data_IF_174650934275
#
_entry.id   IF_174650934275
#
_cell.length_a   1.000
_cell.length_b   1.000
_cell.length_c   1.000
_cell.angle_alpha   90.00
_cell.angle_beta   90.00
_cell.angle_gamma   90.00
#
_symmetry.space_group_name_H-M   'P 1'
#
loop_
_entity.id
_entity.type
_entity.pdbx_description
1 polymer ?
#
# COMPACT_ATOMS: atom_id res chain seq x y z
N UNK A 1 0.40 -20.14 -8.18
CA UNK A 1 0.04 -18.36 -7.00
C UNK A 1 1.17 -17.41 -7.80
N UNK A 2 1.02 -16.45 -8.21
CA UNK A 2 1.92 -15.35 -8.42
C UNK A 2 2.22 -14.47 -7.35
N UNK A 3 3.54 -13.61 -8.04
CA UNK A 3 4.44 -12.87 -6.57
C UNK A 3 3.42 -11.30 -6.95
N UNK A 4 3.16 -10.65 -5.56
CA UNK A 4 2.72 -9.22 -6.01
C UNK A 4 3.92 -8.35 -6.83
N UNK A 5 5.41 -8.80 -6.56
CA UNK A 5 6.07 -8.16 -7.25
C UNK A 5 5.81 -8.33 -9.40
N UNK A 6 5.12 -8.98 -9.55
CA UNK A 6 4.38 -8.93 -10.96
C UNK A 6 3.85 -7.47 -11.18
N UNK A 7 3.06 -7.12 -10.20
CA UNK A 7 2.31 -5.89 -10.22
C UNK A 7 2.60 -4.91 -10.08
N UNK A 8 4.25 -4.71 -9.69
CA UNK A 8 4.76 -3.84 -8.94
C UNK A 8 4.87 -2.81 -11.04
N UNK A 9 4.96 -1.69 -10.74
CA UNK A 9 4.76 -0.73 -11.94
C UNK A 9 3.69 -1.38 -12.45
N UNK A 10 2.75 -2.50 -13.39
CA UNK A 10 1.92 -2.81 -13.91
C UNK A 10 1.16 -1.61 -14.72
N UNK A 11 0.46 -0.70 -13.53
CA UNK A 11 -0.13 -0.08 -13.90
C UNK A 11 0.37 1.66 -14.32
N UNK A 12 1.85 1.39 -14.47
CA UNK A 12 2.32 2.71 -14.60
C UNK A 12 1.63 3.90 -14.57
N UNK A 13 1.42 5.04 -14.47
CA UNK A 13 1.04 6.17 -14.48
C UNK A 13 -0.73 6.32 -14.77
N UNK A 14 -1.48 5.26 -14.30
CA UNK A 14 -3.05 5.14 -14.08
C UNK A 14 -3.57 5.94 -12.70
N UNK A 15 -4.61 6.49 -13.15
CA UNK A 15 -5.58 6.64 -11.64
C UNK A 15 -5.68 5.27 -11.15
N UNK A 16 -5.59 5.05 -9.84
CA UNK A 16 -5.90 3.49 -9.20
C UNK A 16 -7.55 4.22 -8.27
N UNK A 17 -8.50 3.65 -8.21
CA UNK A 17 -8.67 3.97 -7.55
C UNK A 17 -9.11 2.49 -6.02
N UNK A 18 -9.23 2.88 -4.94
CA UNK A 18 -8.98 1.68 -3.90
C UNK A 18 -10.62 2.04 -3.11
N UNK A 19 -11.29 1.17 -3.12
CA UNK A 19 -13.06 1.26 -2.73
C UNK A 19 -12.93 0.64 -1.37
N UNK A 20 -13.42 1.28 -0.39
CA UNK A 20 -13.59 0.49 1.36
C UNK A 20 -15.49 0.40 1.51
N UNK A 21 -16.22 0.51 0.89
CA UNK A 21 -17.87 0.24 1.27
C UNK A 21 -18.69 1.04 1.94
N UNK A 22 -18.32 2.44 1.92
CA UNK A 22 -18.61 2.95 2.70
C UNK A 22 -19.48 4.07 1.66
N UNK A 23 -20.74 4.67 1.71
CA UNK A 23 -21.51 5.46 0.98
C UNK A 23 -21.19 6.39 0.51
N UNK A 24 -20.52 6.19 -1.18
CA UNK A 24 -19.71 6.88 -1.85
C UNK A 24 -20.06 7.05 -3.14
N UNK A 25 -20.51 7.73 -3.60
CA UNK A 25 -19.78 8.05 -5.07
C UNK A 25 -18.40 7.06 -5.83
N UNK A 26 -18.48 6.34 -6.47
CA UNK A 26 -17.05 5.89 -7.54
C UNK A 26 -16.38 6.45 -8.35
N UNK A 27 -15.77 7.62 -8.21
CA UNK A 27 -15.31 8.22 -9.20
C UNK A 27 -14.80 7.54 -10.53
N UNK A 28 -14.41 8.00 -11.70
CA UNK A 28 -13.99 7.93 -12.40
C UNK A 28 -12.43 7.20 -12.52
N UNK A 29 -11.54 6.16 -12.39
CA UNK A 29 -10.73 5.33 -12.53
C UNK A 29 -10.11 4.73 -13.42
N UNK A 30 -8.65 4.66 -13.99
CA UNK A 30 -8.43 3.49 -15.26
C UNK A 30 -8.18 2.15 -14.16
N UNK A 31 -8.04 1.95 -13.19
CA UNK A 31 -7.71 0.65 -12.34
C UNK A 31 -8.64 0.58 -11.15
N UNK A 32 -9.54 -0.49 -10.52
CA UNK A 32 -10.53 -0.05 -9.67
C UNK A 32 -9.59 -1.14 -8.53
N UNK A 33 -9.44 -1.55 -7.52
CA UNK A 33 -8.97 -1.94 -6.18
C UNK A 33 -9.87 -2.04 -5.05
N UNK A 34 -10.81 -3.27 -5.27
CA UNK A 34 -11.59 -3.58 -3.78
C UNK A 34 -11.45 -3.83 -2.65
N UNK A 35 -11.16 -3.21 -1.56
CA UNK A 35 -10.69 -3.39 -0.23
C UNK A 35 -11.63 -4.62 -0.14
N UNK A 36 -11.23 -6.41 0.70
CA UNK A 36 -12.36 -7.06 0.74
C UNK A 36 -13.39 -7.58 -0.53
N UNK A 37 -14.55 -7.37 -0.27
CA UNK A 37 -15.86 -7.44 -0.85
C UNK A 37 -15.87 -6.21 -1.05
N UNK A 38 -15.55 -5.68 -0.33
CA UNK A 38 -16.74 -3.98 0.22
C UNK A 38 -17.06 -3.06 -1.52
N UNK A 39 -15.73 -3.17 -2.34
CA UNK A 39 -16.53 -2.24 -3.37
C UNK A 39 -17.07 -3.15 -4.64
N UNK A 40 -17.25 -3.99 -4.74
CA UNK A 40 -17.03 -5.06 -5.51
C UNK A 40 -19.14 -4.90 -6.27
N UNK A 41 -19.76 -4.55 -5.05
CA UNK A 41 -21.35 -4.38 -5.45
C UNK A 41 -21.55 -2.97 -6.24
N UNK A 42 -20.58 -2.16 -6.06
CA UNK A 42 -20.14 -0.36 -6.45
C UNK A 42 -20.02 -0.38 -7.43
N UNK A 43 -18.94 -1.13 -7.79
CA UNK A 43 -17.93 -1.12 -9.20
C UNK A 43 -17.57 -2.44 -9.16
N UNK A 44 -17.18 -3.18 -10.79
CA UNK A 44 -16.40 -4.18 -10.70
C UNK A 44 -14.61 -3.78 -10.65
N UNK A 45 -14.40 -4.49 -9.63
CA UNK A 45 -12.49 -4.22 -9.22
C UNK A 45 -11.73 -5.13 -10.33
N UNK A 46 -10.65 -4.37 -10.52
CA UNK A 46 -9.42 -5.01 -11.16
C UNK A 46 -8.97 -6.01 -10.13
N UNK A 47 -9.12 -6.08 -9.01
CA UNK A 47 -8.20 -6.59 -7.97
C UNK A 47 -8.68 -6.25 -6.26
N UNK A 48 -9.19 -8.00 -6.13
CA UNK A 48 -9.50 -7.67 -4.51
C UNK A 48 -8.29 -7.46 -3.92
N UNK A 49 -8.42 -6.47 -2.84
CA UNK A 49 -7.08 -6.42 -1.52
C UNK A 49 -7.66 -7.17 -0.44
N UNK A 50 -6.73 -8.11 -0.05
CA UNK A 50 -7.45 -8.88 1.24
C UNK A 50 -6.39 -9.32 2.69
N UNK A 51 -6.55 -8.57 3.75
CA UNK A 51 -5.16 -8.58 4.56
C UNK A 51 -5.72 -10.10 5.60
N UNK A 52 -7.33 -9.96 5.92
CA UNK A 52 -7.83 -10.98 6.18
C UNK A 52 -7.53 -12.37 6.32
N UNK A 53 -7.24 -13.11 6.99
CA UNK A 53 -7.29 -14.72 6.88
C UNK A 53 -9.17 -15.57 6.81
N UNK A 54 -9.82 -15.03 7.41
CA UNK A 54 -11.58 -14.97 7.68
C UNK A 54 -12.20 -13.59 7.59
N UNK A 55 -13.09 -13.95 7.18
CA UNK A 55 -14.38 -13.25 6.84
C UNK A 55 -14.94 -13.32 8.50
N UNK A 56 -15.24 -12.06 9.03
CA UNK A 56 -15.28 -11.70 10.50
C UNK A 56 -17.14 -11.79 10.54
N UNK A 57 -18.05 -11.63 9.84
CA UNK A 57 -19.03 -11.60 9.82
C UNK A 57 -19.42 -13.12 9.48
N UNK A 58 -19.28 -13.58 8.77
CA UNK A 58 -19.56 -15.31 8.19
C UNK A 58 -18.80 -16.55 8.78
N UNK A 59 -18.01 -15.90 9.32
CA UNK A 59 -16.96 -16.93 10.06
C UNK A 59 -16.00 -18.05 9.22
N UNK A 60 -16.26 -17.66 7.45
CA UNK A 60 -15.85 -18.73 6.43
C UNK A 60 -14.34 -17.65 6.00
N UNK A 61 -13.58 -19.09 5.50
CA UNK A 61 -12.53 -18.36 4.81
C UNK A 61 -12.44 -18.01 3.76
N UNK A 62 -11.67 -16.11 3.88
CA UNK A 62 -11.93 -15.20 3.56
C UNK A 62 -11.38 -15.48 1.73
N UNK A 63 -10.75 -16.65 0.87
CA UNK A 63 -11.06 -16.34 -0.19
C UNK A 63 -12.00 -16.94 -0.65
N UNK A 64 -13.01 -18.24 -0.22
CA UNK A 64 -14.13 -18.95 -0.49
C UNK A 64 -15.38 -17.31 -0.73
N UNK A 65 -15.22 -16.62 0.68
CA UNK A 65 -16.43 -15.27 0.46
C UNK A 65 -15.70 -14.37 -0.59
N UNK A 66 -15.02 -14.24 -1.11
CA UNK A 66 -14.21 -13.43 -2.12
C UNK A 66 -14.97 -13.74 -3.27
N UNK A 67 -14.71 -15.38 -3.27
CA UNK A 67 -14.77 -15.75 -4.71
C UNK A 67 -16.13 -15.95 -5.07
N UNK A 68 -17.25 -15.71 -4.25
CA UNK A 68 -18.11 -16.05 -3.97
C UNK A 68 -19.12 -14.53 -4.62
N UNK A 69 -18.33 -13.64 -4.51
CA UNK A 69 -18.53 -12.26 -5.13
C UNK A 69 -17.99 -12.01 -6.38
N UNK A 70 -16.75 -12.08 -7.13
CA UNK A 70 -15.81 -11.74 -7.61
C UNK A 70 -14.67 -12.91 -8.34
N UNK A 71 -14.57 -12.37 -9.56
CA UNK A 71 -13.49 -13.39 -9.93
C UNK A 71 -12.66 -12.78 -10.46
N UNK A 72 -11.82 -11.11 -9.87
CA UNK A 72 -11.06 -10.73 -9.90
C UNK A 72 -10.18 -11.26 -9.39
N UNK A 73 -8.43 -10.53 -9.48
CA UNK A 73 -7.65 -11.68 -8.80
C UNK A 73 -7.34 -10.46 -7.75
N UNK A 74 -7.49 -12.00 -6.64
CA UNK A 74 -6.64 -11.54 -4.96
C UNK A 74 -5.09 -11.06 -4.61
N UNK A 75 -4.87 -10.54 -4.13
CA UNK A 75 -3.88 -9.66 -3.48
C UNK A 75 -3.93 -10.12 -2.37
N UNK A 76 -3.01 -10.75 -1.50
CA UNK A 76 -3.10 -11.32 -0.11
C UNK A 76 -2.18 -11.73 0.96
N UNK A 77 -1.44 -12.14 1.75
CA UNK A 77 -0.61 -12.35 2.33
C UNK A 77 -0.86 -14.05 2.59
N UNK A 78 -2.13 -14.51 2.64
CA UNK A 78 -2.43 -15.55 2.62
C UNK A 78 -2.59 -16.71 1.65
N UNK A 79 -3.10 -17.75 1.88
CA UNK A 79 -2.73 -18.92 0.93
C UNK A 79 -3.66 -19.50 -0.44
N UNK A 80 -5.19 -18.15 -0.09
CA UNK A 80 -5.83 -18.26 -1.25
C UNK A 80 -5.54 -17.04 -2.37
N UNK A 81 -4.33 -16.16 -2.42
CA UNK A 81 -4.52 -15.39 -2.77
C UNK A 81 -3.95 -15.90 -4.42
N UNK A 82 -3.81 -14.78 -5.39
CA UNK A 82 -3.43 -14.98 -6.71
C UNK A 82 -2.22 -14.42 -6.95
N UNK A 83 -1.97 -13.68 -6.21
CA UNK A 83 -0.79 -12.41 -5.98
C UNK A 83 -0.44 -12.35 -4.44
N UNK A 84 0.76 -13.14 -4.41
CA UNK A 84 1.21 -13.25 -2.88
C UNK A 84 1.83 -12.21 -2.62
N UNK A 85 1.35 -12.18 -1.29
CA UNK A 85 1.73 -10.46 -0.45
C UNK A 85 2.64 -10.94 0.21
N UNK A 86 4.07 -11.16 0.20
CA UNK A 86 5.08 -11.23 1.02
C UNK A 86 5.79 -10.12 1.71
N UNK A 87 5.16 -9.08 1.76
CA UNK A 87 6.03 -7.74 2.27
C UNK A 87 5.08 -6.91 2.42
N UNK A 88 4.58 -5.94 3.06
CA UNK A 88 3.84 -4.78 2.95
C UNK A 88 4.15 -3.43 4.43
N UNK A 89 4.06 -2.58 4.11
CA UNK A 89 4.28 -1.54 5.72
C UNK A 89 4.03 -2.25 6.68
N UNK A 90 4.91 -2.04 7.55
CA UNK A 90 4.76 -2.40 9.35
C UNK A 90 4.58 -4.03 9.09
N UNK A 91 4.90 -4.69 8.08
CA UNK A 91 4.43 -6.15 8.29
C UNK A 91 5.41 -6.36 9.93
N UNK A 92 5.69 -7.89 10.52
CA UNK A 92 4.41 -8.85 10.77
C UNK A 92 2.97 -8.09 11.06
N UNK A 93 2.67 -7.01 11.38
CA UNK A 93 1.47 -6.58 11.95
C UNK A 93 0.80 -6.09 10.89
N UNK A 94 -0.76 -7.06 11.42
CA UNK A 94 -2.16 -6.89 9.82
C UNK A 94 -2.10 -5.07 10.13
N UNK A 95 -2.54 -4.66 9.19
CA UNK A 95 -3.06 -3.45 8.68
C UNK A 95 -4.48 -3.37 8.01
N UNK A 96 -5.11 -2.35 8.31
CA UNK A 96 -6.67 -2.54 7.49
C UNK A 96 -6.59 -2.98 5.65
N UNK A 97 -6.76 -3.55 5.44
CA UNK A 97 -6.60 -3.76 4.03
C UNK A 97 -6.42 -2.52 2.93
N UNK A 98 -7.68 -1.63 3.47
CA UNK A 98 -7.96 -0.83 2.28
C UNK A 98 -6.51 0.32 2.64
N UNK A 99 -5.54 0.39 3.81
CA UNK A 99 -4.40 0.95 3.89
C UNK A 99 -3.39 0.55 3.14
N UNK A 100 -3.44 -1.00 3.18
CA UNK A 100 -2.45 -1.52 2.62
C UNK A 100 -2.64 -1.54 0.82
N UNK A 101 -3.87 -1.45 0.33
CA UNK A 101 -4.70 -0.91 -0.81
C UNK A 101 -4.02 0.06 -1.24
N UNK A 102 -4.21 1.26 -0.55
CA UNK A 102 -3.43 2.22 -0.82
C UNK A 102 -1.86 2.38 -1.40
N UNK A 103 -1.02 1.73 -0.41
CA UNK A 103 0.11 1.70 -0.57
C UNK A 103 0.33 0.66 -2.05
N UNK A 104 -0.39 -0.82 -2.12
CA UNK A 104 -0.36 -1.42 -3.06
C UNK A 104 -0.30 -1.25 -4.16
N UNK A 105 -1.78 0.21 -4.41
CA UNK A 105 -1.75 1.02 -5.63
C UNK A 105 -0.33 1.56 -6.24
N UNK A 106 0.10 2.61 -5.47
CA UNK A 106 1.32 3.19 -5.17
C UNK A 106 2.69 2.16 -5.99
N UNK A 107 2.81 1.03 -4.99
CA UNK A 107 3.67 0.23 -5.59
C UNK A 107 3.41 -0.33 -7.41
N UNK A 108 2.09 -0.59 -7.46
CA UNK A 108 1.37 -0.84 -9.17
C UNK A 108 1.96 0.45 -9.96
N UNK A 109 2.63 1.20 -9.42
CA UNK A 109 2.67 2.29 -10.67
C UNK A 109 1.49 3.54 -10.87
N UNK A 110 0.66 4.25 -9.45
CA UNK A 110 -0.55 4.85 -9.43
C UNK A 110 0.05 6.30 -9.92
N UNK A 111 -0.12 7.28 -10.81
CA UNK A 111 -0.19 8.61 -10.77
C UNK A 111 -0.85 9.39 -9.77
N UNK A 112 -2.26 8.78 -8.91
CA UNK A 112 -2.68 9.07 -7.73
C UNK A 112 -3.57 7.80 -7.33
N UNK A 113 -3.50 8.04 -6.00
CA UNK A 113 -4.98 7.15 -5.48
C UNK A 113 -5.75 8.11 -5.03
N UNK A 114 -7.03 7.42 -5.33
CA UNK A 114 -8.54 7.67 -5.31
C UNK A 114 -9.01 7.19 -4.31
N UNK A 115 -9.36 7.27 -3.02
CA UNK A 115 -9.20 6.40 -1.70
C UNK A 115 -11.19 6.64 -1.73
N UNK A 116 -11.89 5.42 -1.77
CA UNK A 116 -13.29 5.65 -2.22
C UNK A 116 -14.26 4.89 -1.44
N UNK A 117 -14.30 5.54 0.32
CA UNK A 117 -15.13 4.80 1.00
C UNK A 117 -14.16 3.84 1.96
N UNK A 118 -13.70 4.36 2.30
CA UNK A 118 -12.57 3.48 3.48
C UNK A 118 -12.65 4.57 4.69
N UNK A 119 -13.27 5.91 4.29
CA UNK A 119 -14.01 6.58 5.23
C UNK A 119 -15.22 5.91 6.28
N UNK A 120 -16.05 5.10 5.76
CA UNK A 120 -16.86 4.61 5.81
C UNK A 120 -16.91 3.73 7.58
N UNK A 121 -15.90 3.73 8.04
CA UNK A 121 -15.82 3.65 9.62
C UNK A 121 -16.05 4.79 10.78
N UNK A 122 -16.59 5.57 9.72
CA UNK A 122 -17.07 6.35 10.91
C UNK A 122 -16.43 7.43 12.12
N UNK A 123 -14.32 7.33 11.14
CA UNK A 123 -13.48 8.54 12.22
C UNK A 123 -13.14 7.45 13.33
N UNK A 124 -13.48 6.14 13.40
CA UNK A 124 -12.64 5.84 14.17
C UNK A 124 -10.85 5.91 14.76
N UNK A 125 -10.11 6.07 15.99
CA UNK A 125 -9.13 6.88 15.86
C UNK A 125 -7.90 5.85 15.05
N UNK A 126 -7.77 4.68 15.51
CA UNK A 126 -7.35 3.08 15.14
C UNK A 126 -7.26 3.82 12.84
N UNK A 127 -8.48 3.95 12.04
CA UNK A 127 -7.94 4.71 10.83
C UNK A 127 -7.42 5.65 10.54
N UNK A 128 -7.41 6.92 10.91
CA UNK A 128 -6.73 7.79 10.82
C UNK A 128 -5.30 7.60 11.07
N UNK A 129 -4.74 7.10 12.13
CA UNK A 129 -3.66 6.56 12.75
C UNK A 129 -2.90 5.68 12.06
N UNK A 130 -3.66 4.08 11.54
CA UNK A 130 -3.73 3.96 9.91
C UNK A 130 -2.93 4.46 9.24
N UNK A 131 -3.58 5.31 8.87
CA UNK A 131 -3.32 6.22 7.04
C UNK A 131 -1.99 6.99 7.59
N UNK A 132 -2.21 7.55 8.44
CA UNK A 132 -0.78 8.68 8.98
C UNK A 132 0.11 7.58 8.79
N UNK A 133 0.47 6.36 9.49
CA UNK A 133 1.74 5.66 9.26
C UNK A 133 1.97 5.35 7.67
N UNK A 134 0.91 5.20 7.14
CA UNK A 134 0.78 4.65 5.73
C UNK A 134 0.98 5.76 5.18
N UNK A 135 0.97 6.79 4.86
CA UNK A 135 1.02 7.91 4.36
C UNK A 135 2.60 8.05 4.15
N UNK A 136 3.32 7.64 4.96
CA UNK A 136 4.85 8.15 4.87
C UNK A 136 5.63 6.58 4.42
N UNK A 137 4.55 5.76 3.38
CA UNK A 137 5.44 4.93 2.21
C UNK A 137 4.34 4.80 1.10
N UNK A 138 3.40 5.40 0.88
CA UNK A 138 2.83 6.02 0.10
C UNK A 138 3.69 7.68 -0.91
N UNK A 139 4.29 7.44 -1.64
CA UNK A 139 4.64 8.75 -2.58
C UNK A 139 4.25 9.17 -3.48
N UNK A 140 3.36 8.81 -4.43
CA UNK A 140 1.81 9.57 -4.99
C UNK A 140 0.91 9.95 -4.31
N UNK A 141 0.13 11.03 -5.15
CA UNK A 141 -0.44 11.67 -4.28
C UNK A 141 -1.63 10.93 -4.21
N UNK A 142 -2.42 10.89 -3.08
CA UNK A 142 -3.68 10.15 -2.77
C UNK A 142 -4.89 11.33 -2.20
N UNK A 143 -5.70 11.10 -2.96
CA UNK A 143 -7.33 11.83 -2.30
C UNK A 143 -8.49 11.10 -1.83
N UNK A 144 -8.89 11.82 -1.04
CA UNK A 144 -10.09 11.21 -0.57
C UNK A 144 -11.22 11.21 -0.99
N UNK A 145 -12.36 10.58 -1.34
CA UNK A 145 -13.56 11.19 -2.16
C UNK A 145 -14.62 10.94 -1.32
N UNK A 146 -15.52 11.78 -1.10
CA UNK A 146 -16.26 12.02 -0.35
C UNK A 146 -16.27 12.91 1.19
N UNK A 147 -14.41 13.35 1.06
CA UNK A 147 -14.20 13.84 2.80
C UNK A 147 -13.92 13.00 3.90
N UNK A 148 -14.06 13.37 4.65
CA UNK A 148 -14.50 12.36 6.37
C UNK A 148 -13.10 12.55 7.17
N UNK A 149 -12.83 11.57 7.69
CA UNK A 149 -11.87 11.66 8.88
C UNK A 149 -10.70 11.58 8.06
N UNK A 150 -10.34 10.75 7.25
CA UNK A 150 -8.92 10.73 6.43
C UNK A 150 -8.65 11.61 5.70
N UNK A 151 -9.37 12.92 5.33
CA UNK A 151 -9.01 13.96 5.29
C UNK A 151 -8.11 14.93 5.97
N UNK A 152 -8.06 14.39 7.31
CA UNK A 152 -6.77 14.58 8.19
C UNK A 152 -5.40 14.22 8.09
N UNK A 153 -4.99 13.41 6.75
CA UNK A 153 -4.49 12.46 6.22
C UNK A 153 -3.99 13.00 4.95
N UNK A 154 -5.30 12.66 3.98
CA UNK A 154 -4.83 13.37 2.28
C UNK A 154 -5.91 14.12 1.88
N UNK A 155 -5.58 15.34 1.33
CA UNK A 155 -6.82 16.31 0.66
C UNK A 155 -7.62 15.19 0.51
N UNK A 156 -9.13 16.10 0.27
CA UNK A 156 -10.30 15.62 -0.26
C UNK A 156 -10.11 16.02 -1.88
N UNK A 157 -10.49 14.88 -2.76
CA UNK A 157 -10.70 14.86 -3.91
C UNK A 157 -11.79 15.96 -4.80
N UNK A 158 -11.20 16.92 -5.25
CA UNK A 158 -11.55 17.67 -6.31
C UNK A 158 -11.72 16.90 -8.16
N UNK A 159 -12.92 16.49 -7.94
CA UNK A 159 -13.42 16.43 -9.77
C UNK A 159 -12.69 17.31 -10.56
N UNK A 160 -12.44 18.38 -10.56
CA UNK A 160 -11.44 19.56 -11.69
C UNK A 160 -10.31 19.22 -11.51
N UNK A 161 -9.59 18.91 -10.62
CA UNK A 161 -8.43 18.81 -10.33
C UNK A 161 -7.47 17.51 -11.23
N UNK A 162 -6.39 18.73 -11.63
CA UNK A 162 -5.05 18.29 -12.83
C UNK A 162 -4.24 17.53 -12.51
N UNK A 163 -4.17 16.07 -12.23
CA UNK A 163 -2.54 15.86 -11.84
C UNK A 163 -1.68 15.29 -12.90
N UNK A 164 -0.35 16.16 -12.41
CA UNK A 164 0.89 16.02 -13.54
C UNK A 164 1.16 14.87 -14.50
N UNK A 165 2.29 14.68 -14.68
CA UNK A 165 2.56 13.59 -15.24
C UNK A 165 2.66 12.68 -14.27
N UNK A 166 2.90 11.18 -14.94
CA UNK A 166 3.85 10.19 -13.84
C UNK A 166 5.00 10.59 -13.73
N UNK A 167 5.67 10.56 -12.20
CA UNK A 167 6.86 10.49 -11.78
C UNK A 167 7.56 9.37 -11.28
N UNK A 168 8.18 8.57 -11.70
CA UNK A 168 8.55 7.42 -10.74
C UNK A 168 9.22 7.54 -9.63
N UNK A 169 8.83 6.95 -8.56
CA UNK A 169 9.61 7.12 -7.62
C UNK A 169 10.43 6.01 -6.86
N UNK A 170 11.83 6.41 -6.24
CA UNK A 170 12.59 5.57 -6.25
C UNK A 170 12.36 4.69 -5.50
N UNK A 171 10.95 4.82 -4.18
CA UNK A 171 10.69 3.85 -3.34
C UNK A 171 10.24 2.74 -4.02
N UNK A 172 9.76 2.55 -5.55
CA UNK A 172 9.37 1.76 -6.07
C UNK A 172 10.91 0.74 -6.89
N UNK A 173 11.42 1.17 -6.95
CA UNK A 173 12.80 0.14 -7.27
C UNK A 173 13.20 -0.86 -6.19
N UNK A 174 12.85 -0.17 -4.94
CA UNK A 174 13.23 -1.09 -4.08
C UNK A 174 12.74 -1.91 -3.44
N UNK A 175 11.15 -1.98 -3.92
CA UNK A 175 10.42 -3.13 -4.36
C UNK A 175 10.03 -4.18 -4.90
N UNK A 176 11.10 -3.86 -6.30
CA UNK A 176 11.53 -4.35 -7.54
C UNK A 176 12.54 -5.37 -7.46
N UNK A 177 12.98 -5.25 -6.31
CA UNK A 177 14.43 -5.85 -6.15
C UNK A 177 15.62 -6.01 -7.19
N UNK A 178 15.11 -5.07 -8.18
CA UNK A 178 16.34 -4.20 -8.88
C UNK A 178 17.44 -3.95 -7.22
N UNK A 179 18.78 -4.00 -7.78
CA UNK A 179 19.72 -4.18 -6.92
C UNK A 179 19.59 -2.77 -5.60
N UNK A 180 18.45 -2.56 -4.98
CA UNK A 180 18.43 -1.74 -4.03
C UNK A 180 19.23 -2.39 -2.29
N UNK A 181 19.74 -3.65 -2.67
CA UNK A 181 20.84 -4.12 -1.53
C UNK A 181 21.89 -3.36 -1.88
N UNK A 182 22.27 -2.30 -1.16
CA UNK A 182 23.35 -1.73 -0.51
C UNK A 182 24.35 -1.94 0.36
N UNK A 183 25.69 -2.29 0.20
CA UNK A 183 26.25 -2.26 1.30
C UNK A 183 26.53 -1.07 2.07
N UNK A 184 26.39 -0.83 3.65
CA UNK A 184 26.63 0.38 4.40
C UNK A 184 27.43 -0.10 5.27
N UNK A 185 28.10 1.42 5.57
CA UNK A 185 29.22 1.05 6.90
C UNK A 185 28.85 2.23 7.76
N UNK A 186 28.59 1.75 9.11
CA UNK A 186 28.08 2.17 9.93
C UNK A 186 28.71 3.46 10.53
N UNK A 187 28.60 4.72 10.87
CA UNK A 187 29.66 6.10 11.10
C UNK A 187 29.48 6.31 12.63
N UNK A 188 28.25 6.13 12.79
CA UNK A 188 27.80 6.21 14.23
C UNK A 188 26.96 4.70 14.85
N UNK A 189 26.81 4.50 16.23
CA UNK A 189 26.06 3.26 16.56
C UNK A 189 24.13 3.63 16.05
N UNK A 190 23.94 2.58 15.38
CA UNK A 190 22.57 3.05 14.79
C UNK A 190 22.13 1.51 14.42
N UNK A 191 20.77 0.89 14.60
CA UNK A 191 20.01 -0.26 14.47
C UNK A 191 19.79 0.10 13.02
N UNK A 192 19.59 -1.24 12.27
CA UNK A 192 19.16 -1.57 10.67
C UNK A 192 18.04 -2.50 10.78
N UNK A 193 16.86 -2.35 10.95
CA UNK A 193 15.90 -3.54 11.19
C UNK A 193 15.33 -3.77 12.92
N UNK A 194 16.42 -5.04 13.05
CA UNK A 194 16.54 -5.92 13.99
C UNK A 194 18.51 -5.84 14.45
N UNK A 195 19.13 -5.55 14.18
CA UNK A 195 19.95 -5.84 13.83
C UNK A 195 20.97 -4.32 14.49
N UNK A 196 21.76 -4.59 15.63
CA UNK A 196 22.28 -3.10 16.17
C UNK A 196 23.67 -3.34 15.89
N UNK A 197 24.02 -1.92 14.98
CA UNK A 197 25.56 -1.87 14.52
C UNK A 197 26.57 -0.83 14.91
N UNK A 198 27.45 -1.43 15.78
CA UNK A 198 28.63 -0.56 15.88
C UNK A 198 29.19 0.07 14.88
N UNK A 199 29.75 1.42 15.23
CA UNK A 199 30.64 2.20 14.08
C UNK A 199 31.70 1.43 13.65
N UNK A 200 31.49 1.59 12.56
CA UNK A 200 32.22 0.78 11.79
C UNK A 200 32.43 -0.36 10.83
N UNK A 201 31.21 -0.91 11.72
CA UNK A 201 30.91 -1.85 11.14
C UNK A 201 30.05 -2.20 9.96
N UNK A 202 30.10 -2.91 9.06
CA UNK A 202 29.50 -3.19 7.60
C UNK A 202 28.15 -4.51 7.76
N UNK A 203 27.16 -3.92 6.95
CA UNK A 203 26.09 -4.74 6.62
C UNK A 203 25.69 -4.70 4.81
N UNK A 204 24.90 -5.43 4.67
CA UNK A 204 24.23 -5.28 3.55
C UNK A 204 22.46 -4.76 3.72
N UNK A 205 22.16 -3.64 3.37
CA UNK A 205 20.61 -3.89 3.71
C UNK A 205 19.83 -3.02 2.55
N UNK A 206 18.74 -3.24 2.97
CA UNK A 206 18.09 -2.21 1.51
C UNK A 206 17.90 -0.64 2.09
N UNK A 207 18.29 -0.14 0.70
CA UNK A 207 18.40 1.32 0.13
C UNK A 207 17.59 1.91 1.15
N UNK A 208 16.09 1.50 0.88
CA UNK A 208 15.41 2.00 1.74
C UNK A 208 15.05 2.26 3.36
N UNK A 209 15.60 0.89 3.65
CA UNK A 209 15.25 0.65 5.33
C UNK A 209 16.33 1.86 5.94
N UNK A 210 17.58 1.69 5.07
CA UNK A 210 18.44 2.97 5.24
C UNK A 210 18.62 3.98 4.70
N UNK A 211 17.49 4.66 4.42
CA UNK A 211 17.40 5.84 3.69
C UNK A 211 17.52 7.00 4.69
N UNK A 212 17.10 6.78 5.78
CA UNK A 212 16.89 8.17 6.67
C UNK A 212 18.59 7.73 7.68
N UNK A 213 18.94 6.93 7.57
CA UNK A 213 20.38 6.95 8.30
C UNK A 213 21.62 7.43 7.33
N UNK A 214 21.32 7.07 5.79
CA UNK A 214 22.39 7.58 5.00
C UNK A 214 21.73 9.30 5.00
N UNK A 215 20.52 9.76 4.90
CA UNK A 215 20.49 11.27 5.21
C UNK A 215 21.21 12.31 5.97
N UNK A 216 20.66 11.14 7.90
CA UNK A 216 21.41 11.74 8.85
C UNK A 216 23.15 11.06 8.99
N UNK A 217 23.45 10.77 7.99
CA UNK A 217 25.36 10.74 8.19
C UNK A 217 25.38 9.18 9.09
N UNK A 218 24.58 8.44 9.24
CA UNK A 218 24.25 7.56 10.79
C UNK A 218 25.22 6.62 9.88
N UNK A 219 25.33 6.03 8.78
CA UNK A 219 25.75 5.31 7.90
C UNK A 219 25.79 6.12 6.47
N UNK A 220 26.72 5.13 5.66
CA UNK A 220 27.75 5.74 4.58
C UNK A 220 27.61 4.65 3.67
N UNK A 221 27.55 4.38 2.42
CA UNK A 221 27.19 3.14 0.91
C UNK A 221 28.58 2.78 0.78
N UNK A 222 29.03 1.81 1.07
CA UNK A 222 30.38 1.33 1.12
C UNK A 222 30.61 0.53 -1.01
#
# INVERSE_FOLDING_TARGET
MRDFKELILAHKGKRICVMGGGPLVIPKADVYISTNAHGVELQAPDYLLAMDEKNSREGKEMGAFLRAKSDAPIISPHGYADFRLGHWPQNPRFVLSGMIATWAAFAMGAKVVLLAGCDGYGGDPGYVDEARKIARDVKCPVRVVGGGPLTQVWPEYDAKERFGKYVPHSAIDGLLGVPGQIRIRARKACSVGYTDLVKGQEMSAMRHEVALLLKHRMVEEV
#
